data_IF_711178176879
#
_entry.id   IF_711178176879
#
_cell.length_a   1.000
_cell.length_b   1.000
_cell.length_c   1.000
_cell.angle_alpha   90.00
_cell.angle_beta   90.00
_cell.angle_gamma   90.00
#
_symmetry.space_group_name_H-M   'P 1'
#
loop_
_entity.id
_entity.type
_entity.pdbx_description
1 polymer ?
#
# COMPACT_ATOMS: atom_id res chain seq x y z
N UNK A 1 6.40 22.13 -22.65
CA UNK A 1 5.76 22.79 -21.42
C UNK A 1 4.64 22.02 -20.89
N UNK A 2 4.39 20.55 -21.28
CA UNK A 2 3.46 19.77 -20.41
C UNK A 2 4.73 18.83 -19.32
N UNK A 3 5.87 18.86 -20.00
CA UNK A 3 6.45 18.07 -19.26
C UNK A 3 7.31 18.80 -17.76
N UNK A 4 6.77 20.06 -17.64
CA UNK A 4 7.30 21.08 -16.30
C UNK A 4 5.78 20.99 -15.15
N UNK A 5 4.70 20.66 -16.10
CA UNK A 5 3.67 20.93 -15.50
C UNK A 5 3.27 19.61 -14.61
N UNK A 6 4.04 18.50 -15.14
CA UNK A 6 3.80 16.98 -14.17
C UNK A 6 4.80 17.21 -12.88
N UNK A 7 5.78 17.72 -12.79
CA UNK A 7 6.79 18.02 -12.57
C UNK A 7 6.29 18.50 -10.78
N UNK A 8 5.50 19.34 -11.21
CA UNK A 8 5.26 20.89 -10.68
C UNK A 8 3.94 20.25 -9.87
N UNK A 9 3.66 19.61 -10.43
CA UNK A 9 2.22 18.90 -9.54
C UNK A 9 2.42 17.71 -9.03
N UNK A 10 3.21 17.00 -8.85
CA UNK A 10 3.79 15.91 -8.19
C UNK A 10 4.58 17.22 -7.07
N UNK A 11 5.00 18.01 -6.79
CA UNK A 11 6.11 18.84 -5.43
C UNK A 11 4.83 19.45 -5.07
N UNK A 12 3.97 20.06 -5.71
CA UNK A 12 2.84 20.91 -4.93
C UNK A 12 2.68 20.08 -4.40
N UNK A 13 0.96 18.63 -4.61
CA UNK A 13 0.38 17.71 -4.31
C UNK A 13 0.72 17.49 -3.08
N UNK A 14 2.34 16.51 -2.93
CA UNK A 14 3.28 15.93 -2.18
C UNK A 14 2.92 16.69 -0.81
N UNK A 15 3.32 18.00 -1.10
CA UNK A 15 4.00 19.37 0.20
C UNK A 15 3.29 20.32 0.57
N UNK A 16 2.37 20.79 -0.49
CA UNK A 16 2.27 21.76 -0.14
C UNK A 16 0.43 22.23 -0.28
N UNK A 17 -0.55 21.84 0.64
CA UNK A 17 -1.61 23.09 0.30
C UNK A 17 -1.73 23.05 2.19
N UNK A 18 -1.87 24.57 2.24
CA UNK A 18 -2.54 25.22 3.58
C UNK A 18 -4.17 25.04 3.25
N UNK A 19 -4.47 24.48 4.02
CA UNK A 19 -6.21 24.53 4.29
C UNK A 19 -7.07 25.91 3.59
N UNK A 20 -7.55 25.31 1.92
CA UNK A 20 -8.00 26.30 1.67
C UNK A 20 -9.82 25.10 2.36
N UNK A 21 -10.60 26.15 3.37
CA UNK A 21 -11.92 25.80 4.04
C UNK A 21 -12.78 25.50 2.67
N UNK A 22 -13.25 24.59 2.46
CA UNK A 22 -14.27 23.66 1.57
C UNK A 22 -15.23 23.40 2.19
N UNK A 23 -16.37 24.26 2.45
CA UNK A 23 -17.69 23.84 2.70
C UNK A 23 -18.19 23.04 1.79
N UNK A 24 -18.11 21.37 2.51
CA UNK A 24 -19.23 20.89 1.32
C UNK A 24 -20.29 20.21 2.62
N UNK A 25 -21.01 19.70 1.84
CA UNK A 25 -22.09 19.30 2.33
C UNK A 25 -22.42 17.99 3.33
N UNK A 26 -21.37 17.51 3.84
CA UNK A 26 -21.10 16.22 4.20
C UNK A 26 -21.25 16.32 6.02
N UNK A 27 -21.44 17.78 6.64
CA UNK A 27 -21.20 17.77 7.95
C UNK A 27 -22.86 17.51 8.43
N UNK A 28 -23.74 17.61 7.39
CA UNK A 28 -25.00 16.55 7.71
C UNK A 28 -25.27 15.23 8.02
N UNK A 29 -24.60 14.75 7.33
CA UNK A 29 -24.37 13.13 7.80
C UNK A 29 -23.91 12.44 8.99
N UNK A 30 -23.06 13.72 9.42
CA UNK A 30 -21.91 13.12 10.45
C UNK A 30 -22.66 13.29 11.60
N UNK A 31 -24.30 13.83 12.13
CA UNK A 31 -24.91 13.40 13.62
C UNK A 31 -25.56 12.41 13.23
N UNK A 32 -25.97 11.42 12.86
CA UNK A 32 -27.35 10.09 12.64
C UNK A 32 -26.33 9.09 12.61
N UNK A 33 -24.78 8.82 12.65
CA UNK A 33 -23.87 7.76 13.37
C UNK A 33 -22.74 8.29 13.78
N UNK A 34 -23.46 7.91 15.61
CA UNK A 34 -22.48 8.07 16.29
C UNK A 34 -21.35 6.86 15.62
N UNK A 35 -20.19 7.31 15.37
CA UNK A 35 -19.50 6.09 15.08
C UNK A 35 -18.45 6.36 16.09
N UNK A 36 -17.59 5.95 17.22
CA UNK A 36 -16.56 5.72 17.75
C UNK A 36 -15.39 5.40 16.93
N UNK A 37 -14.39 6.11 16.75
CA UNK A 37 -12.88 5.81 15.87
C UNK A 37 -12.77 4.58 16.82
N UNK A 38 -11.68 3.72 16.15
CA UNK A 38 -10.86 2.75 17.15
C UNK A 38 -10.30 3.71 17.99
N UNK A 39 -10.16 3.27 19.49
CA UNK A 39 -9.64 4.63 20.16
C UNK A 39 -8.18 4.39 19.76
N UNK A 40 -7.36 5.42 19.75
CA UNK A 40 -6.05 5.35 19.88
C UNK A 40 -5.25 4.49 20.96
N UNK A 41 -5.05 3.43 20.81
CA UNK A 41 -4.02 3.19 21.26
C UNK A 41 -2.79 4.06 21.56
N UNK A 42 -2.47 4.31 23.42
CA UNK A 42 -1.62 5.28 23.68
C UNK A 42 -0.43 5.29 22.82
N UNK A 43 0.10 6.00 22.24
CA UNK A 43 1.61 6.24 21.22
C UNK A 43 2.50 6.05 22.14
N UNK A 44 2.87 5.20 21.73
CA UNK A 44 4.08 4.40 22.66
C UNK A 44 5.07 5.70 21.63
N UNK A 45 5.39 6.65 22.12
CA UNK A 45 6.18 7.82 21.47
C UNK A 45 7.50 7.28 21.48
N UNK A 46 8.12 6.61 20.50
CA UNK A 46 9.44 5.99 20.44
C UNK A 46 10.22 7.14 19.87
N UNK A 47 10.68 7.85 20.89
CA UNK A 47 11.35 8.80 21.14
C UNK A 47 12.97 8.74 20.41
N UNK A 48 13.55 7.65 19.73
CA UNK A 48 14.53 7.49 19.27
C UNK A 48 14.93 7.38 18.00
N UNK A 49 13.80 7.75 16.71
CA UNK A 49 14.46 7.58 15.55
C UNK A 49 15.20 9.40 14.82
N UNK A 50 16.15 9.25 15.19
CA UNK A 50 17.22 10.06 14.49
C UNK A 50 17.10 10.50 13.25
N UNK A 51 16.70 11.78 13.34
CA UNK A 51 17.22 12.43 11.71
C UNK A 51 17.85 12.10 10.47
N UNK A 52 18.07 11.92 9.49
CA UNK A 52 18.95 11.59 8.94
C UNK A 52 19.74 12.43 8.34
N UNK A 53 21.00 12.08 8.98
CA UNK A 53 22.12 13.52 8.56
C UNK A 53 22.14 14.00 7.23
N UNK A 54 23.20 14.83 7.41
CA UNK A 54 23.80 14.57 5.59
C UNK A 54 24.31 14.02 5.32
N UNK A 55 25.47 13.10 5.92
CA UNK A 55 26.28 12.16 5.51
C UNK A 55 25.37 10.69 5.19
N UNK A 56 23.99 10.59 5.61
CA UNK A 56 23.25 9.58 5.05
C UNK A 56 22.70 9.82 4.08
N UNK A 57 22.28 10.95 3.21
CA UNK A 57 21.44 11.53 2.45
C UNK A 57 22.91 11.22 1.48
N UNK A 58 23.77 11.15 1.71
CA UNK A 58 24.87 10.98 0.33
C UNK A 58 24.33 9.32 -0.18
N UNK A 59 24.76 9.60 -1.64
CA UNK A 59 24.59 7.92 -2.30
C UNK A 59 26.08 7.72 -2.09
N UNK A 60 25.91 6.28 -1.34
CA UNK A 60 27.48 5.40 -0.85
C UNK A 60 27.75 4.22 -2.21
N UNK A 61 26.63 3.91 -2.20
CA UNK A 61 26.87 2.87 -2.91
C UNK A 61 27.62 2.36 -4.28
N UNK A 62 28.22 2.06 -4.84
CA UNK A 62 29.51 1.02 -5.48
C UNK A 62 28.23 1.23 -7.08
N UNK A 63 27.41 1.10 -7.00
CA UNK A 63 26.68 0.98 -8.44
C UNK A 63 26.42 2.52 -8.93
N UNK A 64 26.42 3.30 -9.89
CA UNK A 64 26.70 4.75 -10.38
C UNK A 64 25.01 4.85 -10.91
N UNK A 65 24.45 3.80 -10.82
CA UNK A 65 22.44 4.22 -10.74
C UNK A 65 21.94 3.99 -9.94
N UNK A 66 20.62 4.82 -9.78
CA UNK A 66 19.48 4.57 -8.97
C UNK A 66 18.65 4.09 -10.24
N UNK A 67 18.24 2.25 -10.13
CA UNK A 67 17.47 1.72 -11.75
C UNK A 67 18.47 2.39 -12.43
N UNK A 68 17.69 2.85 -13.51
CA UNK A 68 17.92 3.50 -14.71
C UNK A 68 18.75 4.79 -14.85
N UNK A 69 18.92 5.32 -14.01
CA UNK A 69 19.13 7.35 -13.64
C UNK A 69 20.09 7.10 -12.88
N UNK A 70 21.36 7.60 -13.89
CA UNK A 70 22.24 7.93 -13.52
C UNK A 70 22.54 8.95 -12.03
N UNK A 71 23.34 8.69 -11.18
CA UNK A 71 23.37 9.56 -9.53
C UNK A 71 24.25 10.40 -9.96
N UNK A 72 24.11 12.08 -9.66
CA UNK A 72 24.98 13.10 -9.91
C UNK A 72 25.51 12.96 -9.08
N UNK A 73 26.82 13.40 -8.95
CA UNK A 73 28.01 13.18 -8.04
C UNK A 73 27.98 14.25 -7.22
N UNK A 74 27.50 15.30 -7.19
CA UNK A 74 26.39 16.18 -6.23
C UNK A 74 25.84 15.05 -4.86
N UNK A 75 24.82 14.66 -5.43
CA UNK A 75 24.13 13.79 -4.52
C UNK A 75 24.96 12.47 -3.89
N UNK A 76 26.47 12.11 -4.20
CA UNK A 76 27.53 11.21 -3.75
C UNK A 76 28.18 12.24 -2.58
N UNK A 77 28.50 13.70 -3.25
CA UNK A 77 29.39 14.64 -2.26
C UNK A 77 28.76 15.34 -1.80
N UNK A 78 27.52 15.62 -1.54
CA UNK A 78 26.77 16.55 -0.91
C UNK A 78 25.10 16.12 -0.61
N UNK A 79 24.79 15.42 0.32
CA UNK A 79 23.73 15.13 0.57
C UNK A 79 22.63 16.39 0.90
N UNK A 80 21.59 16.39 0.91
CA UNK A 80 20.59 17.07 0.80
C UNK A 80 19.88 17.06 2.24
N UNK A 81 19.44 18.18 2.75
CA UNK A 81 18.51 18.11 3.82
C UNK A 81 16.97 17.75 3.33
N UNK A 82 16.89 16.09 3.70
CA UNK A 82 15.54 15.81 3.03
C UNK A 82 15.64 13.93 3.98
N UNK A 83 14.76 13.00 3.56
CA UNK A 83 14.93 11.46 3.92
C UNK A 83 14.68 10.31 2.94
N UNK A 84 14.35 11.06 2.03
CA UNK A 84 14.07 10.37 0.52
C UNK A 84 14.52 11.05 -0.68
N UNK A 85 15.50 10.38 -1.19
CA UNK A 85 15.57 11.11 -3.01
C UNK A 85 15.39 9.94 -3.87
N UNK A 86 14.42 10.36 -4.33
CA UNK A 86 13.59 10.08 -5.47
C UNK A 86 14.24 10.16 -6.95
N UNK A 87 14.96 8.84 -7.71
CA UNK A 87 15.14 8.70 -9.20
C UNK A 87 14.00 8.27 -9.88
N UNK A 88 13.27 9.50 -11.03
CA UNK A 88 12.36 8.78 -11.97
C UNK A 88 12.77 8.80 -13.06
N UNK A 89 12.63 7.40 -13.98
CA UNK A 89 12.66 7.12 -15.16
C UNK A 89 11.41 6.35 -16.13
N UNK A 90 11.51 6.38 -17.21
CA UNK A 90 10.71 6.11 -18.20
C UNK A 90 11.03 4.81 -18.79
N UNK A 91 10.42 4.26 -19.35
CA UNK A 91 11.09 3.49 -20.42
C UNK A 91 10.07 2.51 -20.98
N UNK A 92 10.05 1.96 -22.21
CA UNK A 92 8.85 1.01 -23.73
C UNK A 92 9.55 -0.30 -22.64
N UNK A 93 8.66 -0.65 -22.00
CA UNK A 93 8.78 -2.21 -21.52
C UNK A 93 7.74 -3.46 -22.02
N UNK A 94 8.46 -3.73 -23.50
CA UNK A 94 7.37 -4.36 -24.10
C UNK A 94 7.09 -5.91 -23.40
N UNK A 95 6.19 -6.45 -23.58
CA UNK A 95 5.25 -7.74 -22.66
C UNK A 95 6.03 -7.08 -21.33
N UNK A 96 5.85 -6.56 -20.50
CA UNK A 96 5.54 -6.20 -19.13
C UNK A 96 4.18 -5.59 -18.83
N UNK A 97 3.07 -5.89 -17.60
CA UNK A 97 1.96 -5.17 -17.86
C UNK A 97 2.23 -4.65 -16.52
N UNK A 98 2.81 -3.88 -15.69
CA UNK A 98 2.76 -3.20 -15.10
C UNK A 98 3.00 -1.86 -15.50
N UNK A 99 2.43 -0.87 -15.05
CA UNK A 99 2.14 0.54 -15.49
C UNK A 99 3.63 1.23 -15.01
N UNK A 100 3.81 0.70 -13.84
CA UNK A 100 5.18 1.52 -12.78
C UNK A 100 6.24 0.54 -12.17
N UNK A 101 6.87 0.55 -11.95
CA UNK A 101 7.68 -0.65 -10.65
C UNK A 101 8.52 0.58 -9.80
N UNK A 102 9.14 0.03 -8.64
CA UNK A 102 9.93 1.01 -7.93
C UNK A 102 10.49 -0.27 -6.72
N UNK A 103 11.57 0.40 -6.42
CA UNK A 103 12.35 0.12 -5.08
C UNK A 103 13.22 1.30 -4.72
N UNK A 104 13.97 0.56 -3.25
CA UNK A 104 15.00 1.55 -2.81
C UNK A 104 16.54 1.00 -3.51
N UNK A 105 17.53 2.35 -4.10
CA UNK A 105 18.98 1.91 -4.30
C UNK A 105 19.60 2.17 -3.69
N UNK A 106 19.37 2.48 -2.23
CA UNK A 106 20.34 2.91 -0.83
C UNK A 106 19.92 2.46 -0.03
N UNK A 107 19.92 1.43 0.75
CA UNK A 107 19.21 1.50 2.44
C UNK A 107 20.59 1.63 3.05
N UNK A 108 20.27 1.94 4.71
CA UNK A 108 20.70 2.50 5.63
C UNK A 108 20.21 1.41 6.93
N UNK A 109 21.03 0.50 6.90
CA UNK A 109 20.81 -0.07 8.44
C UNK A 109 20.49 0.71 9.83
N UNK A 110 19.51 0.42 10.14
CA UNK A 110 18.59 0.70 10.77
C UNK A 110 18.02 2.48 11.10
N UNK A 111 18.14 2.69 9.97
CA UNK A 111 17.61 4.00 9.18
C UNK A 111 16.79 4.05 8.30
N UNK A 112 16.78 2.93 7.32
CA UNK A 112 15.73 2.49 6.14
C UNK A 112 16.41 3.15 4.85
N UNK A 113 15.69 2.95 4.51
CA UNK A 113 15.09 4.09 2.58
C UNK A 113 15.90 4.88 2.64
N UNK A 114 17.09 5.63 1.70
CA UNK A 114 17.51 6.96 1.85
C UNK A 114 17.38 7.39 0.22
N UNK A 115 17.35 6.03 -0.44
CA UNK A 115 17.53 6.87 -2.32
C UNK A 115 16.70 5.00 -2.72
N UNK A 116 15.61 5.95 -3.64
CA UNK A 116 14.74 5.22 -4.43
C UNK A 116 14.46 5.10 -6.10
N UNK A 117 14.16 4.31 -6.83
CA UNK A 117 13.77 4.42 -8.36
C UNK A 117 12.17 4.63 -8.45
N UNK A 118 11.76 5.36 -9.43
CA UNK A 118 10.65 4.56 -9.84
C UNK A 118 11.11 4.64 -11.60
N UNK A 119 10.40 3.73 -12.35
CA UNK A 119 10.32 3.14 -13.60
C UNK A 119 9.00 3.77 -13.97
N UNK A 120 8.52 4.45 -15.23
CA UNK A 120 7.54 4.26 -15.69
C UNK A 120 7.18 3.70 -16.88
N UNK A 121 6.59 2.56 -17.14
CA UNK A 121 6.40 1.92 -18.92
C UNK A 121 5.43 3.07 -19.76
N UNK A 122 6.11 3.30 -20.84
CA UNK A 122 5.39 4.42 -21.93
C UNK A 122 5.03 3.64 -22.49
N UNK A 123 5.25 2.45 -22.46
CA UNK A 123 3.96 0.98 -23.99
C UNK A 123 2.87 1.30 -23.09
N UNK A 124 2.59 1.24 -21.83
CA UNK A 124 1.66 1.56 -21.04
C UNK A 124 1.21 2.65 -20.74
N UNK A 125 1.28 3.51 -20.10
CA UNK A 125 1.42 4.86 -20.43
C UNK A 125 0.83 5.69 -21.61
N UNK A 126 1.36 5.83 -22.74
CA UNK A 126 0.78 5.85 -23.67
C UNK A 126 -0.60 6.11 -24.32
N UNK A 127 -1.07 4.90 -23.71
CA UNK A 127 -2.59 4.38 -23.82
C UNK A 127 -3.99 4.61 -22.85
N UNK A 128 -3.01 5.30 -21.79
CA UNK A 128 -3.96 6.50 -20.89
C UNK A 128 -4.24 8.06 -21.59
N UNK A 129 -5.32 8.36 -20.79
CA UNK A 129 -5.90 9.49 -20.99
C UNK A 129 -5.25 10.51 -19.45
N UNK A 130 -4.23 11.06 -19.97
CA UNK A 130 -4.39 11.58 -18.33
C UNK A 130 -5.09 12.82 -18.56
N UNK A 131 -5.97 13.76 -19.02
CA UNK A 131 -6.65 14.30 -19.22
C UNK A 131 -8.28 13.96 -18.32
N UNK A 132 -7.98 12.09 -18.30
CA UNK A 132 -9.35 12.08 -17.39
C UNK A 132 -9.30 11.64 -16.06
N UNK A 133 -9.79 12.12 -15.32
CA UNK A 133 -9.60 12.49 -13.97
C UNK A 133 -9.45 10.93 -12.88
N UNK A 134 -10.27 10.03 -13.48
CA UNK A 134 -10.21 8.64 -13.00
C UNK A 134 -8.86 7.81 -13.61
N UNK A 135 -8.13 8.47 -14.87
CA UNK A 135 -7.50 7.63 -14.92
C UNK A 135 -6.16 7.95 -14.68
N UNK A 136 -5.76 9.45 -14.29
CA UNK A 136 -4.88 10.16 -13.66
C UNK A 136 -4.72 9.75 -12.40
N UNK A 137 -5.98 9.70 -11.59
CA UNK A 137 -6.48 8.95 -10.24
C UNK A 137 -5.95 7.57 -9.80
N UNK A 138 -6.18 6.40 -11.27
CA UNK A 138 -6.14 5.27 -10.99
C UNK A 138 -4.24 5.16 -11.27
N UNK A 139 -3.39 6.22 -12.15
CA UNK A 139 -1.85 6.07 -12.28
C UNK A 139 -1.62 6.80 -10.72
N UNK A 140 -2.02 7.29 -10.09
CA UNK A 140 -1.42 8.34 -9.00
C UNK A 140 -1.43 7.12 -7.82
N UNK A 141 -2.75 6.40 -8.25
CA UNK A 141 -3.15 5.17 -6.78
C UNK A 141 -1.61 3.93 -7.32
N UNK A 142 -1.11 3.78 -8.49
CA UNK A 142 -0.07 2.33 -8.71
C UNK A 142 1.26 3.64 -7.95
N UNK A 143 1.41 4.98 -8.40
CA UNK A 143 2.45 5.16 -8.02
C UNK A 143 2.75 5.43 -6.49
N UNK A 144 1.51 6.10 -5.94
CA UNK A 144 1.98 5.66 -3.85
C UNK A 144 2.50 4.25 -3.93
N UNK A 145 1.32 3.13 -4.54
CA UNK A 145 1.91 1.38 -4.43
C UNK A 145 3.43 1.61 -4.09
N UNK A 146 3.49 1.64 -5.53
CA UNK A 146 5.25 1.63 -5.92
C UNK A 146 6.03 2.22 -4.87
N UNK A 147 5.68 3.55 -4.36
CA UNK A 147 6.59 4.47 -3.47
C UNK A 147 6.91 3.60 -2.35
N UNK A 148 5.45 3.27 -2.28
CA UNK A 148 5.46 2.04 -0.56
C UNK A 148 6.54 0.87 -0.51
N UNK A 149 6.57 0.63 -1.86
CA UNK A 149 8.01 -0.53 -1.64
C UNK A 149 9.01 0.38 -1.72
N UNK A 150 9.56 1.47 -1.98
CA UNK A 150 10.67 2.27 -1.85
C UNK A 150 10.62 2.71 -0.25
N UNK A 151 9.73 3.06 0.76
CA UNK A 151 9.71 2.92 2.06
C UNK A 151 10.03 1.42 2.65
N UNK A 152 9.69 0.45 2.21
CA UNK A 152 10.65 -0.66 2.91
C UNK A 152 9.36 -1.83 2.84
N UNK A 153 8.43 -1.79 2.14
CA UNK A 153 7.48 -2.83 2.03
C UNK A 153 7.64 -4.05 1.07
N UNK A 154 8.65 -4.66 1.44
CA UNK A 154 9.06 -5.77 0.78
C UNK A 154 9.27 -7.19 1.35
N UNK A 155 9.17 -8.45 1.15
CA UNK A 155 9.66 -9.92 1.36
C UNK A 155 11.02 -9.41 1.79
N UNK A 156 11.79 -8.62 1.14
CA UNK A 156 13.24 -8.16 1.50
C UNK A 156 13.58 -7.75 2.23
N UNK A 157 12.63 -6.52 2.40
CA UNK A 157 12.76 -5.30 3.81
C UNK A 157 12.21 -6.00 4.94
N UNK A 158 11.25 -6.90 5.17
CA UNK A 158 10.53 -7.76 6.94
C UNK A 158 11.30 -7.75 7.31
N UNK A 159 12.75 -8.67 7.05
CA UNK A 159 14.24 -8.83 8.03
C UNK A 159 14.83 -7.82 8.83
N UNK A 160 14.85 -6.45 8.02
CA UNK A 160 15.31 -5.55 7.79
C UNK A 160 14.69 -4.39 9.21
N UNK A 161 13.79 -5.03 9.13
CA UNK A 161 12.95 -3.87 9.69
C UNK A 161 12.84 -3.92 11.56
N UNK A 162 12.94 -2.83 12.06
CA UNK A 162 13.66 -2.78 13.65
C UNK A 162 12.33 -2.55 14.62
N UNK A 163 12.50 -2.97 15.90
CA UNK A 163 11.61 -2.26 16.61
C UNK A 163 12.05 -1.09 17.50
N UNK A 164 11.43 -0.45 18.67
CA UNK A 164 11.61 0.56 19.23
C UNK A 164 12.83 0.30 20.14
N UNK A 165 13.64 -0.84 20.02
CA UNK A 165 14.98 -0.60 20.38
C UNK A 165 15.98 -0.36 19.65
N UNK A 166 15.70 -0.31 18.52
CA UNK A 166 16.36 -0.25 17.28
C UNK A 166 17.22 -2.15 16.78
N UNK A 167 16.05 -3.33 17.36
CA UNK A 167 16.77 -4.31 17.17
C UNK A 167 15.62 -4.81 15.72
N UNK A 168 16.31 -5.59 15.23
CA UNK A 168 15.31 -6.56 14.18
C UNK A 168 14.26 -7.63 14.81
N UNK A 169 13.42 -7.35 14.58
CA UNK A 169 12.16 -8.25 14.85
C UNK A 169 12.40 -9.88 15.03
N UNK A 170 12.05 -10.69 15.75
CA UNK A 170 12.47 -11.53 15.66
C UNK A 170 11.48 -12.88 15.15
N UNK A 171 11.14 -13.10 13.87
CA UNK A 171 10.68 -13.71 13.47
C UNK A 171 9.56 -13.34 13.12
N UNK A 172 9.70 -12.22 12.02
CA UNK A 172 8.50 -11.34 12.13
C UNK A 172 7.38 -11.78 11.17
N UNK A 173 8.00 -13.01 10.07
CA UNK A 173 6.61 -13.75 9.46
C UNK A 173 7.03 -15.37 9.92
N UNK A 174 5.70 -15.81 10.43
CA UNK A 174 5.26 -17.13 11.00
C UNK A 174 4.71 -17.99 9.22
N UNK A 175 5.14 -19.34 9.14
CA UNK A 175 3.91 -19.77 7.58
C UNK A 175 3.36 -20.75 8.74
N UNK A 176 1.95 -20.22 8.36
CA UNK A 176 0.85 -21.30 8.73
C UNK A 176 -0.10 -22.02 7.53
N UNK A 177 -0.73 -23.58 7.56
CA UNK A 177 -1.08 -23.65 6.61
C UNK A 177 -2.27 -23.17 6.91
N UNK A 178 -2.88 -22.75 5.59
CA UNK A 178 -4.53 -22.16 5.57
C UNK A 178 -4.85 -22.45 4.60
N UNK A 179 -6.12 -23.04 4.20
CA UNK A 179 -6.62 -23.41 3.13
C UNK A 179 -5.93 -24.67 2.22
N UNK A 180 -5.33 -25.41 3.12
CA UNK A 180 -4.18 -26.27 2.50
C UNK A 180 -2.93 -26.14 1.84
N UNK A 181 -2.95 -24.35 1.92
CA UNK A 181 -1.56 -23.87 1.22
C UNK A 181 -0.95 -23.39 2.53
N UNK A 182 0.37 -23.39 2.39
CA UNK A 182 1.51 -22.73 3.04
C UNK A 182 1.78 -21.14 3.15
N UNK A 183 0.95 -20.46 4.03
CA UNK A 183 1.03 -19.18 3.78
C UNK A 183 1.91 -18.64 4.48
N UNK A 184 2.85 -17.28 4.20
CA UNK A 184 3.38 -16.42 5.64
C UNK A 184 2.20 -15.52 5.70
N UNK A 185 2.50 -15.36 6.98
CA UNK A 185 2.02 -14.13 8.05
C UNK A 185 2.59 -13.25 8.40
N UNK A 186 2.50 -12.35 8.48
CA UNK A 186 2.96 -10.96 9.37
C UNK A 186 2.70 -10.55 10.75
N UNK A 187 3.23 -11.18 11.64
CA UNK A 187 3.09 -10.54 13.69
C UNK A 187 3.61 -9.50 13.75
N UNK A 188 4.36 -8.87 12.91
CA UNK A 188 4.86 -7.50 13.94
C UNK A 188 4.11 -6.95 14.92
N UNK A 189 4.11 -5.90 15.77
CA UNK A 189 3.24 -5.44 16.98
C UNK A 189 1.96 -5.24 16.93
N UNK A 190 2.53 -3.93 15.33
CA UNK A 190 0.80 -2.93 15.39
C UNK A 190 0.13 -3.71 14.21
N UNK A 191 1.07 -4.16 12.81
CA UNK A 191 -0.13 -4.99 12.60
C UNK A 191 -0.87 -6.31 13.29
N UNK A 192 -0.15 -6.92 13.59
CA UNK A 192 -0.89 -8.37 14.88
C UNK A 192 -1.77 -7.52 15.29
N UNK A 193 -2.03 -6.72 16.33
CA UNK A 193 -2.87 -6.34 17.26
C UNK A 193 -3.35 -5.52 16.24
N UNK A 194 -3.80 -4.48 15.43
CA UNK A 194 -4.62 -4.21 14.08
C UNK A 194 -5.33 -5.20 14.12
N UNK A 195 -4.88 -6.51 12.87
CA UNK A 195 -5.14 -7.36 12.61
C UNK A 195 -6.25 -8.30 13.43
N UNK A 196 -5.85 -8.53 14.37
CA UNK A 196 -6.85 -9.11 15.67
C UNK A 196 -7.98 -8.16 16.16
N UNK A 197 -7.60 -7.04 16.45
CA UNK A 197 -9.01 -5.89 16.22
C UNK A 197 -9.74 -6.05 15.82
N UNK A 198 -9.49 -5.68 14.07
CA UNK A 198 -10.16 -5.13 12.87
C UNK A 198 -11.00 -6.99 12.32
N UNK A 199 -10.61 -8.12 12.79
CA UNK A 199 -11.13 -9.33 12.18
C UNK A 199 -11.99 -9.67 13.51
N UNK A 200 -11.59 -9.13 14.93
CA UNK A 200 -12.16 -10.02 16.45
C UNK A 200 -11.73 -11.15 16.14
N UNK A 201 -10.41 -11.55 16.24
CA UNK A 201 -9.63 -12.77 16.75
C UNK A 201 -8.58 -12.64 17.23
N UNK A 202 -8.21 -13.00 18.58
CA UNK A 202 -7.39 -12.87 19.34
C UNK A 202 -6.03 -14.19 19.24
N UNK A 203 -6.97 -15.18 18.46
CA UNK A 203 -5.65 -16.27 18.01
C UNK A 203 -4.97 -16.16 16.52
N UNK A 204 -5.25 -15.06 16.03
CA UNK A 204 -4.98 -14.78 14.44
C UNK A 204 -3.30 -14.91 14.36
N UNK A 205 -2.47 -15.71 14.04
CA UNK A 205 -1.11 -15.67 13.83
C UNK A 205 -0.39 -14.65 13.37
N UNK A 206 -1.23 -13.66 12.17
CA UNK A 206 -0.64 -12.53 11.67
C UNK A 206 -1.60 -11.89 10.86
N UNK A 207 -1.22 -10.94 9.86
CA UNK A 207 -1.89 -10.62 8.79
C UNK A 207 -1.13 -11.49 7.48
N UNK A 208 -1.64 -12.12 6.81
CA UNK A 208 -1.93 -12.85 5.86
C UNK A 208 -0.95 -11.91 4.52
N UNK A 209 0.34 -12.55 3.95
CA UNK A 209 0.97 -11.80 2.72
C UNK A 209 0.53 -12.67 1.83
N UNK A 210 0.10 -12.15 0.79
CA UNK A 210 0.23 -12.34 -0.74
C UNK A 210 1.55 -13.79 -0.96
N UNK A 211 0.59 -14.99 -1.66
CA UNK A 211 1.70 -16.06 -2.01
C UNK A 211 1.39 -16.49 -3.46
N UNK A 212 0.54 -15.84 -4.56
CA UNK A 212 0.64 -15.49 -5.65
C UNK A 212 1.65 -14.64 -6.20
N UNK A 213 1.60 -14.93 -7.38
CA UNK A 213 2.21 -13.95 -8.51
C UNK A 213 3.80 -13.80 -8.56
N UNK A 214 4.19 -15.28 -7.74
CA UNK A 214 5.43 -15.28 -7.41
C UNK A 214 6.90 -13.78 -7.30
N UNK A 215 8.12 -14.29 -7.68
CA UNK A 215 9.15 -13.30 -6.72
C UNK A 215 8.28 -11.90 -6.74
N UNK A 216 7.99 -11.00 -7.46
CA UNK A 216 7.64 -9.68 -7.37
C UNK A 216 6.05 -9.55 -6.89
N UNK A 217 5.53 -10.31 -6.49
CA UNK A 217 4.15 -10.19 -5.38
C UNK A 217 3.98 -11.16 -4.43
N UNK A 218 4.68 -12.52 -4.55
CA UNK A 218 4.12 -12.72 -2.92
C UNK A 218 5.26 -12.46 -1.84
N UNK A 219 4.70 -12.34 -1.04
CA UNK A 219 5.27 -11.42 0.77
C UNK A 219 5.88 -9.78 0.47
N UNK A 220 5.53 -9.58 -0.79
CA UNK A 220 5.13 -7.76 -0.71
C UNK A 220 4.20 -7.22 -0.89
N UNK A 221 2.98 -7.68 -0.72
CA UNK A 221 2.16 -7.26 -0.76
C UNK A 221 0.76 -7.97 0.59
N UNK A 222 0.17 -6.96 0.60
CA UNK A 222 -1.37 -8.46 1.37
C UNK A 222 -2.14 -8.89 0.56
N UNK A 223 -2.35 -9.99 1.46
CA UNK A 223 -3.36 -11.49 1.08
C UNK A 223 -5.16 -10.70 0.43
N UNK A 224 -4.73 -10.83 -0.78
CA UNK A 224 -6.30 -10.40 -1.56
C UNK A 224 -7.36 -10.79 -0.90
N UNK A 225 -7.46 -12.16 -0.53
CA UNK A 225 -8.48 -11.99 0.16
C UNK A 225 -8.93 -12.39 1.16
N UNK A 226 -7.96 -11.65 2.12
CA UNK A 226 -7.85 -11.12 3.81
C UNK A 226 -8.74 -9.88 3.87
N UNK A 227 -8.06 -8.83 2.99
CA UNK A 227 -8.39 -7.55 2.29
C UNK A 227 -8.30 -7.22 1.07
N UNK A 228 -9.72 -6.87 0.74
CA UNK A 228 -9.85 -6.76 -1.30
C UNK A 228 -9.63 -4.65 -1.13
N UNK A 229 -9.18 -4.54 -2.22
CA UNK A 229 -9.57 -2.79 -2.43
C UNK A 229 -8.39 -2.31 -1.53
N UNK A 230 -7.25 -3.02 -1.25
CA UNK A 230 -6.26 -2.17 0.21
C UNK A 230 -4.99 -1.88 -1.64
N UNK A 231 -4.60 -1.08 -1.29
CA UNK A 231 -3.65 -0.62 -1.98
C UNK A 231 -2.56 -1.05 -2.58
N UNK A 232 -1.81 -1.57 -1.43
CA UNK A 232 -0.65 -2.87 -1.55
C UNK A 232 -1.39 -4.33 -1.43
N UNK A 233 -2.49 -4.03 -2.27
CA UNK A 233 -2.78 -5.77 -2.93
C UNK A 233 -1.93 -5.52 -4.08
N UNK A 234 -1.47 -7.10 -4.74
CA UNK A 234 -0.89 -7.39 -5.75
C UNK A 234 -1.81 -7.08 -7.00
N UNK A 235 -2.81 -6.95 -7.01
CA UNK A 235 -3.62 -6.39 -8.37
C UNK A 235 -4.07 -4.90 -7.76
N UNK A 236 -4.52 -4.07 -8.70
CA UNK A 236 -4.76 -3.30 -8.50
C UNK A 236 -6.19 -2.96 -8.26
N UNK A 237 -7.08 -2.19 -7.16
CA UNK A 237 -8.04 -2.42 -7.74
C UNK A 237 -9.03 -1.47 -8.61
N UNK A 238 -9.75 -1.49 -9.65
CA UNK A 238 -10.58 -1.76 -11.07
C UNK A 238 -11.28 -0.16 -10.28
N UNK A 239 -11.99 -0.06 -8.82
CA UNK A 239 -12.71 1.28 -8.30
C UNK A 239 -11.15 1.23 -6.91
N UNK A 240 -12.22 1.47 -5.93
CA UNK A 240 -10.61 2.46 -5.48
C UNK A 240 -10.22 1.61 -4.65
N UNK A 241 -8.51 1.94 -4.41
CA UNK A 241 -7.51 1.66 -3.59
C UNK A 241 -7.51 2.81 -1.89
N UNK A 242 -7.58 1.29 -1.35
CA UNK A 242 -7.54 1.89 -0.12
C UNK A 242 -6.08 2.28 1.03
N UNK A 243 -6.20 3.50 1.48
CA UNK A 243 -4.93 3.25 2.49
C UNK A 243 -5.34 2.62 3.85
N UNK A 244 -5.24 1.58 4.06
CA UNK A 244 -5.99 0.88 4.89
C UNK A 244 -5.47 1.25 6.68
N UNK A 245 -5.65 1.04 7.46
CA UNK A 245 -5.05 0.89 8.79
C UNK A 245 -4.18 -0.59 8.51
N UNK A 246 -4.22 -1.32 8.01
CA UNK A 246 -2.98 -2.48 7.55
C UNK A 246 -1.67 -1.62 7.76
N UNK A 247 -1.56 -0.92 6.18
CA UNK A 247 -0.59 -0.55 5.51
C UNK A 247 0.20 0.69 6.78
N UNK A 248 -0.74 1.33 7.10
CA UNK A 248 -0.29 2.57 8.18
C UNK A 248 0.07 1.46 9.33
N UNK A 249 -0.13 0.68 9.79
CA UNK A 249 0.46 -0.31 11.20
C UNK A 249 1.78 -1.14 10.55
N UNK A 250 1.86 -1.26 9.18
CA UNK A 250 2.91 -1.58 8.61
C UNK A 250 4.08 -0.51 8.73
N UNK A 251 3.36 0.66 8.13
CA UNK A 251 5.13 1.59 8.41
C UNK A 251 5.08 1.65 9.42
N UNK A 252 4.55 1.74 10.81
CA UNK A 252 4.76 1.95 12.09
C UNK A 252 5.92 0.78 12.45
N UNK A 253 5.44 -0.24 11.52
CA UNK A 253 6.40 -1.79 12.25
C UNK A 253 7.66 -1.77 11.55
N UNK A 254 7.76 -0.85 10.05
CA UNK A 254 9.35 -0.76 9.69
C UNK A 254 10.25 -0.15 10.65
N UNK A 255 9.55 1.01 11.58
CA UNK A 255 10.91 1.32 12.21
C UNK A 255 11.36 2.17 11.92
N UNK A 256 11.16 2.77 10.81
CA UNK A 256 11.75 3.78 10.03
C UNK A 256 11.59 5.25 9.85
N UNK A 257 10.15 5.32 10.57
CA UNK A 257 9.56 6.41 10.42
C UNK A 257 9.12 6.58 11.98
N UNK A 258 9.94 7.81 12.40
CA UNK A 258 9.04 8.71 13.53
C UNK A 258 7.62 8.65 13.90
N UNK A 259 7.21 9.12 12.99
CA UNK A 259 5.28 9.31 12.63
C UNK A 259 4.55 8.61 11.68
N UNK A 260 3.66 7.93 11.30
CA UNK A 260 2.98 7.66 10.43
C UNK A 260 1.34 8.32 10.64
N UNK A 261 1.11 9.41 10.22
CA UNK A 261 -0.23 10.15 10.54
C UNK A 261 -1.53 9.23 10.60
N UNK A 262 -2.36 8.89 11.49
CA UNK A 262 -3.58 8.32 11.19
C UNK A 262 -4.57 8.84 10.90
N UNK A 263 -4.51 10.41 10.75
CA UNK A 263 -5.06 11.06 9.39
C UNK A 263 -5.39 10.28 7.67
N UNK A 264 -4.40 10.10 7.76
CA UNK A 264 -4.46 9.18 6.10
C UNK A 264 -4.74 7.39 6.59
N UNK A 265 -5.24 7.39 7.54
CA UNK A 265 -6.32 5.92 7.04
C UNK A 265 -7.63 5.96 6.69
N UNK A 266 -7.55 5.45 5.62
CA UNK A 266 -9.06 4.57 5.18
C UNK A 266 -9.78 3.65 5.75
N UNK A 267 -11.15 3.65 5.34
CA UNK A 267 -11.67 2.94 6.12
C UNK A 267 -12.36 2.06 5.56
N UNK A 268 -11.48 0.65 6.06
CA UNK A 268 -12.10 -0.78 4.90
C UNK A 268 -13.02 -1.07 5.91
N UNK A 269 -14.03 -1.95 5.50
CA UNK A 269 -15.01 -2.74 6.16
C UNK A 269 -14.77 -4.46 5.66
N UNK A 270 -14.10 -4.86 4.25
CA UNK A 270 -14.23 -6.10 4.13
C UNK A 270 -13.42 -7.00 4.84
N UNK A 271 -13.87 -7.80 5.16
CA UNK A 271 -13.48 -9.10 6.71
C UNK A 271 -13.65 -8.79 7.44
N UNK A 272 -14.06 -7.22 7.96
CA UNK A 272 -14.46 -6.81 9.31
C UNK A 272 -14.78 -7.66 10.13
N UNK A 273 -14.46 -7.75 11.30
CA UNK A 273 -15.34 -8.91 12.74
C UNK A 273 -15.74 -9.92 12.13
N UNK A 274 -15.92 -10.51 10.77
CA UNK A 274 -15.51 -12.02 10.62
C UNK A 274 -15.00 -12.99 11.67
N UNK A 275 -14.27 -12.54 12.52
CA UNK A 275 -13.23 -14.06 12.92
C UNK A 275 -12.34 -14.46 12.33
N UNK A 276 -11.63 -15.65 13.04
CA UNK A 276 -10.24 -16.51 12.67
C UNK A 276 -10.77 -16.89 11.49
N UNK A 277 -12.12 -17.28 11.76
CA UNK A 277 -12.30 -18.41 10.29
C UNK A 277 -12.30 -17.98 8.62
N UNK A 278 -12.70 -16.32 8.47
CA UNK A 278 -12.09 -15.99 7.78
C UNK A 278 -11.13 -15.83 6.91
N UNK A 279 -10.23 -15.63 8.21
CA UNK A 279 -8.75 -16.07 7.40
C UNK A 279 -8.00 -17.38 7.58
N UNK A 280 -7.86 -18.37 8.68
CA UNK A 280 -7.72 -19.35 8.83
C UNK A 280 -8.32 -20.48 8.19
N UNK A 281 -10.06 -20.34 7.97
CA UNK A 281 -10.84 -20.92 7.86
C UNK A 281 -11.27 -21.44 6.54
N UNK A 282 -11.96 -22.22 6.18
CA UNK A 282 -12.37 -22.34 4.56
C UNK A 282 -12.96 -21.29 4.06
N UNK A 283 -13.01 -21.03 2.76
CA UNK A 283 -14.11 -19.64 1.98
C UNK A 283 -15.24 -20.47 2.39
N UNK A 284 -15.89 -19.16 2.42
CA UNK A 284 -17.33 -19.48 2.74
C UNK A 284 -18.15 -18.17 2.16
N UNK A 285 -18.88 -18.98 1.10
CA UNK A 285 -19.33 -18.44 -0.24
C UNK A 285 -20.45 -18.17 0.11
N UNK A 286 -21.25 -18.40 1.29
CA UNK A 286 -22.55 -16.92 1.84
C UNK A 286 -22.22 -15.77 2.52
N UNK A 287 -20.84 -15.52 2.44
CA UNK A 287 -20.86 -13.91 2.97
C UNK A 287 -20.69 -13.64 1.80
N UNK A 288 -21.16 -11.85 2.10
CA UNK A 288 -21.12 -10.90 1.12
C UNK A 288 -19.29 -10.95 0.44
N UNK A 289 -18.17 -11.22 1.16
CA UNK A 289 -16.84 -10.82 1.22
C UNK A 289 -16.45 -11.83 -0.65
N UNK A 290 -17.35 -13.25 -0.22
CA UNK A 290 -16.82 -13.80 -1.30
C UNK A 290 -18.33 -14.16 -2.24
N UNK A 291 -17.94 -14.32 -3.86
CA UNK A 291 -18.90 -14.50 -4.80
C UNK A 291 -19.18 -15.85 -4.92
N UNK A 292 -20.11 -16.15 -5.58
CA UNK A 292 -20.66 -17.65 -6.28
C UNK A 292 -20.70 -17.36 -7.76
N UNK A 293 -19.67 -18.38 -8.38
CA UNK A 293 -19.59 -17.71 -9.85
C UNK A 293 -21.14 -18.42 -10.47
N UNK A 294 -21.30 -17.77 -11.21
CA UNK A 294 -22.99 -17.86 -12.24
C UNK A 294 -23.94 -17.02 -11.56
N UNK A 295 -24.25 -17.24 -10.10
CA UNK A 295 -25.10 -16.68 -9.28
C UNK A 295 -24.58 -15.16 -8.90
N UNK A 296 -23.97 -14.72 -8.50
CA UNK A 296 -23.34 -13.48 -8.50
C UNK A 296 -22.75 -12.54 -9.90
N UNK A 297 -23.37 -12.71 -11.02
CA UNK A 297 -22.26 -12.33 -12.00
C UNK A 297 -23.27 -11.25 -12.53
N UNK A 298 -22.75 -10.23 -12.71
CA UNK A 298 -23.25 -8.60 -13.20
C UNK A 298 -23.81 -7.88 -11.64
N UNK A 299 -23.91 -8.56 -10.64
CA UNK A 299 -24.37 -8.25 -9.36
C UNK A 299 -22.88 -6.58 -8.73
N UNK A 300 -23.23 -5.80 -7.87
CA UNK A 300 -22.41 -4.67 -7.76
C UNK A 300 -21.11 -5.52 -6.76
N UNK A 301 -19.91 -4.72 -6.85
CA UNK A 301 -19.15 -5.03 -6.05
C UNK A 301 -19.06 -5.21 -4.27
N UNK A 302 -18.30 -5.55 -3.66
CA UNK A 302 -18.13 -5.31 -2.39
C UNK A 302 -18.54 -4.28 -1.05
N UNK A 303 -17.90 -2.96 -2.61
CA UNK A 303 -18.49 -1.48 -1.77
C UNK A 303 -19.24 -0.80 -2.49
N UNK A 304 -20.09 -1.09 -3.89
CA UNK A 304 -21.07 -0.74 -4.25
C UNK A 304 -20.47 0.28 -5.13
N UNK A 305 -19.36 0.38 -5.24
CA UNK A 305 -18.73 1.41 -6.47
C UNK A 305 -19.21 1.16 -7.76
N UNK A 306 -18.95 -0.08 -8.12
CA UNK A 306 -19.08 0.00 -9.66
C UNK A 306 -19.92 -1.70 -10.00
N UNK A 307 -20.30 -2.14 -10.83
CA UNK A 307 -20.82 -3.56 -11.32
C UNK A 307 -19.71 -4.58 -11.18
N UNK A 308 -19.94 -5.50 -11.75
CA UNK A 308 -18.74 -6.84 -11.13
C UNK A 308 -19.17 -8.06 -11.58
N UNK A 309 -18.20 -8.83 -11.74
CA UNK A 309 -18.32 -10.46 -12.47
C UNK A 309 -17.48 -11.34 -11.11
N UNK A 310 -18.12 -12.34 -11.15
CA UNK A 310 -17.26 -13.27 -9.98
C UNK A 310 -16.18 -14.12 -10.87
N UNK A 311 -14.93 -13.92 -10.40
CA UNK A 311 -14.26 -14.03 -11.77
C UNK A 311 -12.61 -15.08 -11.14
N UNK A 312 -12.28 -16.02 -11.52
CA UNK A 312 -11.17 -16.87 -10.71
C UNK A 312 -10.22 -16.23 -11.69
N UNK A 313 -9.14 -15.36 -11.11
CA UNK A 313 -7.84 -14.79 -10.97
C UNK A 313 -6.69 -15.46 -10.51
N UNK A 314 -5.82 -14.48 -10.94
CA UNK A 314 -4.01 -15.48 -10.37
C UNK A 314 -4.01 -15.47 -8.58
N UNK A 315 -4.87 -14.55 -7.92
CA UNK A 315 -4.14 -14.36 -6.56
C UNK A 315 -5.48 -14.93 -6.04
N UNK A 316 -6.51 -15.57 -6.24
CA UNK A 316 -7.38 -16.76 -5.55
C UNK A 316 -7.40 -17.46 -5.21
N UNK A 317 -7.91 -18.05 -3.65
CA UNK A 317 -7.65 -19.17 -2.94
C UNK A 317 -8.22 -20.54 -3.93
N UNK A 318 -7.52 -21.98 -4.05
CA UNK A 318 -7.76 -23.31 -4.50
C UNK A 318 -9.23 -23.36 -4.04
N UNK A 319 -9.35 -23.19 -2.54
CA UNK A 319 -10.85 -23.50 -1.87
C UNK A 319 -12.25 -22.67 -2.75
N UNK A 320 -11.84 -22.16 -3.56
CA UNK A 320 -12.57 -20.94 -4.48
C UNK A 320 -13.09 -19.95 -3.91
N UNK A 321 -12.14 -19.32 -3.30
CA UNK A 321 -12.50 -17.90 -2.49
C UNK A 321 -12.27 -16.56 -3.41
N UNK A 322 -13.55 -16.56 -4.16
CA UNK A 322 -13.65 -16.08 -5.53
C UNK A 322 -14.27 -14.40 -4.98
N UNK A 323 -13.82 -13.53 -5.76
CA UNK A 323 -14.27 -12.00 -4.84
C UNK A 323 -14.69 -11.77 -6.24
N UNK A 324 -15.39 -10.04 -6.36
CA UNK A 324 -15.70 -9.91 -6.69
C UNK A 324 -14.83 -9.16 -7.85
N UNK A 325 -14.53 -9.08 -9.36
CA UNK A 325 -14.04 -8.42 -10.31
C UNK A 325 -14.88 -7.34 -10.78
N UNK A 326 -14.46 -5.78 -11.14
CA UNK A 326 -15.28 -5.03 -11.37
C UNK A 326 -14.96 -4.68 -12.86
N UNK A 327 -16.31 -4.30 -13.92
CA UNK A 327 -15.79 -3.89 -15.46
C UNK A 327 -15.65 -2.61 -15.63
N UNK A 328 -14.12 -2.51 -16.24
CA UNK A 328 -13.74 -1.29 -16.78
C UNK A 328 -14.65 -0.15 -17.14
N UNK A 329 -16.06 -0.22 -17.32
CA UNK A 329 -16.59 0.75 -18.13
C UNK A 329 -17.76 1.14 -17.13
N UNK A 330 -17.82 0.94 -15.75
CA UNK A 330 -18.88 1.09 -14.64
C UNK A 330 -18.82 1.68 -13.21
N UNK A 331 -17.72 2.20 -13.47
CA UNK A 331 -17.00 3.06 -12.26
C UNK A 331 -18.45 3.97 -12.01
N UNK A 332 -19.41 4.10 -10.85
CA UNK A 332 -20.55 5.02 -10.85
C UNK A 332 -19.95 5.53 -9.70
N UNK A 333 -19.01 6.38 -9.08
CA UNK A 333 -18.71 7.58 -8.36
C UNK A 333 -17.67 7.88 -8.54
N UNK A 334 -17.74 9.50 -8.39
CA UNK A 334 -16.65 10.34 -8.60
C UNK A 334 -16.00 10.56 -7.07
N UNK A 335 -14.67 10.18 -6.83
CA UNK A 335 -14.07 10.19 -5.80
C UNK A 335 -13.31 11.12 -5.28
N UNK A 336 -13.03 11.45 -3.80
CA UNK A 336 -12.67 12.66 -3.15
C UNK A 336 -11.14 12.37 -2.86
N UNK A 337 -10.41 13.28 -2.99
CA UNK A 337 -8.80 12.83 -2.96
C UNK A 337 -8.25 13.28 -1.79
N UNK A 338 -7.77 12.14 -1.09
CA UNK A 338 -6.58 12.02 0.49
C UNK A 338 -5.50 12.56 0.20
N UNK A 339 -5.16 13.78 0.72
CA UNK A 339 -3.47 14.11 0.53
C UNK A 339 -2.79 13.41 1.76
N UNK A 340 -2.23 12.39 1.41
CA UNK A 340 -1.15 11.69 1.81
C UNK A 340 0.20 12.35 2.33
N UNK A 341 -0.05 12.56 3.65
CA UNK A 341 1.49 13.13 4.52
C UNK A 341 1.78 12.37 5.28
N UNK A 342 2.86 11.68 4.68
CA UNK A 342 3.79 10.63 5.45
C UNK A 342 5.39 12.06 6.11
N UNK A 343 4.85 12.13 7.74
CA UNK A 343 6.06 13.19 8.07
C UNK A 343 7.73 12.67 8.01
N UNK A 344 8.15 11.74 7.08
CA UNK A 344 9.53 11.79 7.38
C UNK A 344 10.30 13.43 8.17
N UNK A 345 11.01 13.23 9.17
CA UNK A 345 11.09 13.79 9.84
C UNK A 345 12.46 15.18 9.06
#
# INVERSE_FOLDING_TARGET
>A
MQKLIIILLLITFVFGLKVLEHQCGHDKFRENYKYESIPQDPVEESSDILPKKETDMRFKYSNKKCGLVPIPDIDRSQGKNSDLHLYISYTVERGKNTLAHAGWCQFIDNLGPTHGTVNFNLGLLAAKNLEDPVEFEDLMEIVIHEMTHILGFSDNDVPKWINSKGQPYTDPIVKVLSRGVQRMFLRTPHVLAFAKKYYGCEYLPGMPLEDQGGNGSAGSHWEQTAIADEYMNASSSLTQAYFSGFTTNLLRDTGFYAEVNASMEEKTTYGQGKGCQFITGKCDQSIREFCRPVKDEGLCDYYHHGSSSCDIGTYNDPDYCIWNQIWDQFKMFQRDFITYKLQTR
#
